data_IF_192850530119
#
_entry.id   IF_192850530119
#
_cell.length_a   1.000
_cell.length_b   1.000
_cell.length_c   1.000
_cell.angle_alpha   90.00
_cell.angle_beta   90.00
_cell.angle_gamma   90.00
#
_symmetry.space_group_name_H-M   'P 1'
#
loop_
_entity.id
_entity.type
_entity.pdbx_description
1 polymer ?
#
# COMPACT_ATOMS: atom_id res chain seq x y z
N UNK A 1 -26.82 35.01 -28.88
CA UNK A 1 -26.72 33.90 -27.84
C UNK A 1 -28.42 33.83 -27.22
N UNK A 2 -29.10 33.06 -27.64
CA UNK A 2 -30.15 33.24 -26.89
C UNK A 2 -29.86 32.33 -25.45
N UNK A 3 -30.34 33.66 -24.21
CA UNK A 3 -30.15 33.22 -22.76
C UNK A 3 -30.77 31.90 -22.42
N UNK A 4 -31.09 30.55 -22.26
CA UNK A 4 -31.93 29.90 -21.63
C UNK A 4 -32.19 29.88 -20.54
N UNK A 5 -33.37 30.67 -20.13
CA UNK A 5 -34.52 30.84 -18.83
C UNK A 5 -34.25 29.48 -18.35
N UNK A 6 -34.10 29.16 -17.26
CA UNK A 6 -33.80 27.74 -16.37
C UNK A 6 -35.10 28.27 -15.27
N UNK A 7 -35.75 27.77 -15.03
CA UNK A 7 -36.31 28.22 -13.74
C UNK A 7 -36.58 26.64 -12.62
N UNK A 8 -36.01 27.05 -11.58
CA UNK A 8 -35.90 26.01 -11.15
C UNK A 8 -34.05 25.95 -10.15
N UNK A 9 -33.95 25.16 -9.22
CA UNK A 9 -32.37 25.00 -8.83
C UNK A 9 -31.49 24.56 -9.88
N UNK A 10 -29.78 25.19 -9.78
CA UNK A 10 -29.21 24.38 -11.31
C UNK A 10 -28.00 23.35 -10.03
N UNK A 11 -27.63 22.41 -10.60
CA UNK A 11 -26.67 21.92 -9.92
C UNK A 11 -25.38 22.12 -10.63
N UNK A 12 -24.21 22.49 -10.34
CA UNK A 12 -22.94 22.88 -11.62
C UNK A 12 -22.17 22.17 -10.74
N UNK A 13 -21.50 20.76 -10.80
CA UNK A 13 -20.72 20.03 -10.45
C UNK A 13 -19.15 20.35 -10.81
N UNK A 14 -18.46 21.66 -10.30
CA UNK A 14 -17.27 21.53 -11.21
C UNK A 14 -16.21 20.66 -10.33
N UNK A 15 -15.96 19.64 -10.89
CA UNK A 15 -14.44 19.00 -10.63
C UNK A 15 -13.31 19.05 -10.66
N UNK A 16 -12.99 20.70 -11.41
CA UNK A 16 -11.99 20.80 -11.41
C UNK A 16 -11.12 21.69 -10.59
N UNK A 17 -10.09 21.11 -10.05
CA UNK A 17 -9.05 21.74 -8.89
C UNK A 17 -7.64 21.45 -9.67
N UNK A 18 -6.79 22.17 -9.02
CA UNK A 18 -5.35 21.28 -9.03
C UNK A 18 -4.91 20.27 -8.12
N UNK A 19 -5.15 18.79 -8.80
CA UNK A 19 -4.61 17.99 -8.25
C UNK A 19 -3.45 17.86 -7.95
N UNK A 20 -3.42 18.35 -6.10
CA UNK A 20 -1.26 18.26 -5.51
C UNK A 20 -0.81 17.09 -6.25
N UNK A 21 0.20 17.27 -6.56
CA UNK A 21 1.32 16.36 -7.11
C UNK A 21 1.48 15.32 -5.75
N UNK A 22 1.33 14.35 -5.74
CA UNK A 22 1.91 13.34 -4.66
C UNK A 22 3.25 12.60 -4.78
N UNK A 23 4.40 12.78 -4.07
CA UNK A 23 5.32 12.30 -4.41
C UNK A 23 5.16 10.64 -3.66
N UNK A 24 5.14 10.15 -4.69
CA UNK A 24 4.70 8.54 -4.94
C UNK A 24 5.91 8.01 -4.23
N UNK A 25 6.02 7.03 -2.96
CA UNK A 25 6.98 6.06 -2.10
C UNK A 25 7.26 5.41 -3.31
N UNK A 26 8.60 5.63 -3.37
CA UNK A 26 9.76 4.56 -4.64
C UNK A 26 10.66 3.82 -3.36
N UNK A 27 10.32 3.84 -2.23
CA UNK A 27 11.48 3.27 -0.64
C UNK A 27 10.61 1.88 -0.50
N UNK A 28 10.04 0.94 -0.54
CA UNK A 28 9.06 -0.08 -0.45
C UNK A 28 10.36 -1.12 -1.07
N UNK A 29 11.10 -1.99 -0.26
CA UNK A 29 11.89 -3.01 -0.53
C UNK A 29 11.08 -4.23 -0.58
N UNK A 30 11.04 -5.25 -1.53
CA UNK A 30 10.66 -6.47 -1.47
C UNK A 30 11.51 -7.54 -1.36
N UNK A 31 11.57 -8.42 -0.53
CA UNK A 31 12.39 -9.56 -0.05
C UNK A 31 10.99 -10.39 -0.64
N UNK A 32 12.17 -11.67 -0.88
CA UNK A 32 11.71 -13.49 -1.57
C UNK A 32 12.81 -13.85 -1.51
N UNK A 33 12.66 -15.05 -0.50
CA UNK A 33 13.59 -15.94 0.34
C UNK A 33 12.63 -17.14 0.53
N UNK A 34 13.52 -18.16 1.19
CA UNK A 34 13.00 -19.07 2.41
C UNK A 34 13.47 -18.82 4.08
N UNK A 35 11.89 -19.29 4.41
CA UNK A 35 12.09 -19.12 6.27
C UNK A 35 11.17 -20.15 6.39
N UNK A 36 11.78 -21.61 6.82
CA UNK A 36 11.06 -22.87 7.35
C UNK A 36 10.62 -22.87 8.63
N UNK A 37 11.09 -21.95 9.65
CA UNK A 37 10.72 -21.67 10.85
C UNK A 37 9.51 -20.33 10.80
N UNK A 38 9.34 -19.69 10.08
CA UNK A 38 8.58 -18.93 10.03
C UNK A 38 6.63 -19.12 10.64
N UNK A 39 6.59 -18.09 11.61
CA UNK A 39 5.11 -18.48 12.49
C UNK A 39 4.18 -18.01 10.87
N UNK A 40 3.40 -19.15 10.46
CA UNK A 40 2.69 -19.45 9.72
C UNK A 40 1.40 -18.83 9.66
N UNK A 41 1.10 -18.09 11.23
CA UNK A 41 0.07 -17.17 11.01
C UNK A 41 0.67 -15.92 10.38
N UNK A 42 1.51 -15.57 11.17
CA UNK A 42 2.22 -14.29 10.70
C UNK A 42 2.50 -14.04 8.99
N UNK A 43 2.94 -15.32 8.76
CA UNK A 43 3.69 -15.47 7.56
C UNK A 43 2.65 -16.70 6.70
N UNK A 44 2.31 -16.12 6.12
CA UNK A 44 1.31 -17.33 5.02
C UNK A 44 1.56 -17.59 4.67
N UNK A 45 1.66 -19.10 3.50
CA UNK A 45 2.82 -19.50 2.56
C UNK A 45 2.29 -18.66 1.12
N UNK A 46 3.21 -18.05 0.74
CA UNK A 46 3.11 -17.77 -0.96
C UNK A 46 2.11 -16.64 -0.63
N UNK A 47 2.13 -15.67 0.27
CA UNK A 47 1.74 -14.29 0.63
C UNK A 47 2.44 -13.28 0.93
N UNK A 48 2.23 -12.47 0.70
CA UNK A 48 3.45 -10.82 0.79
C UNK A 48 2.55 -10.53 2.06
N UNK A 49 3.60 -10.39 2.93
CA UNK A 49 3.56 -9.66 4.39
C UNK A 49 4.27 -8.05 4.55
N UNK A 50 3.53 -7.26 4.51
CA UNK A 50 4.25 -5.68 4.82
C UNK A 50 4.55 -6.06 6.72
N UNK A 51 6.06 -5.86 6.38
CA UNK A 51 6.81 -5.12 7.76
C UNK A 51 6.78 -3.53 7.51
N UNK A 52 7.23 -2.93 8.58
CA UNK A 52 6.97 -1.55 8.76
C UNK A 52 8.65 -1.39 9.21
N UNK A 53 9.03 -1.97 8.73
CA UNK A 53 10.59 -1.75 9.62
C UNK A 53 10.41 -2.10 10.84
N UNK A 54 9.55 -3.46 11.68
CA UNK A 54 9.62 -3.64 13.16
C UNK A 54 10.72 -5.02 12.96
N UNK A 55 11.98 -4.84 13.50
CA UNK A 55 12.59 -5.98 14.65
C UNK A 55 11.79 -6.96 14.83
N UNK A 56 10.71 -6.67 15.46
CA UNK A 56 10.56 -7.90 16.46
C UNK A 56 9.43 -8.94 15.70
N UNK A 57 8.44 -7.61 14.43
CA UNK A 57 8.22 -8.36 13.56
C UNK A 57 8.67 -9.98 12.72
N UNK A 58 10.07 -8.78 12.27
CA UNK A 58 10.90 -9.76 11.42
C UNK A 58 11.46 -10.79 12.63
N UNK A 59 11.37 -11.05 13.82
CA UNK A 59 11.79 -12.59 14.69
C UNK A 59 11.08 -13.33 14.45
N UNK A 60 9.47 -13.07 14.27
CA UNK A 60 8.83 -14.21 13.77
C UNK A 60 9.34 -15.08 12.16
N UNK A 61 10.01 -14.95 11.54
CA UNK A 61 10.78 -15.10 10.41
C UNK A 61 11.63 -16.64 10.80
N UNK A 62 12.20 -16.68 12.35
CA UNK A 62 12.51 -17.82 12.52
C UNK A 62 14.13 -17.32 12.18
N UNK A 63 14.64 -18.75 12.83
CA UNK A 63 16.36 -18.35 12.43
C UNK A 63 16.46 -19.63 11.29
N UNK A 64 16.15 -20.14 10.87
CA UNK A 64 16.34 -20.86 9.35
C UNK A 64 15.93 -20.34 7.99
N UNK A 65 16.60 -20.81 7.11
CA UNK A 65 16.53 -20.36 5.46
C UNK A 65 17.37 -19.11 5.16
N UNK A 66 16.89 -18.28 4.75
CA UNK A 66 17.86 -16.91 3.84
C UNK A 66 17.05 -15.47 4.19
N UNK A 67 15.78 -16.05 4.90
CA UNK A 67 15.27 -14.36 5.02
C UNK A 67 15.57 -13.91 6.64
N UNK A 68 15.84 -14.70 7.55
CA UNK A 68 16.30 -13.53 8.66
C UNK A 68 18.12 -13.23 8.28
N UNK A 69 18.74 -13.54 7.45
CA UNK A 69 19.82 -12.78 7.68
C UNK A 69 19.74 -11.62 5.90
N UNK A 70 18.76 -12.03 5.77
CA UNK A 70 18.46 -10.47 4.66
C UNK A 70 18.66 -9.25 5.10
#
# INVERSE_FOLDING_TARGET
MAEQYLHGAEVVEIDNGARPIRTAQSGVIGLVGTAPDADATAFPLNTPVLIAGSRREAVKLGAGGTLPQA
#
